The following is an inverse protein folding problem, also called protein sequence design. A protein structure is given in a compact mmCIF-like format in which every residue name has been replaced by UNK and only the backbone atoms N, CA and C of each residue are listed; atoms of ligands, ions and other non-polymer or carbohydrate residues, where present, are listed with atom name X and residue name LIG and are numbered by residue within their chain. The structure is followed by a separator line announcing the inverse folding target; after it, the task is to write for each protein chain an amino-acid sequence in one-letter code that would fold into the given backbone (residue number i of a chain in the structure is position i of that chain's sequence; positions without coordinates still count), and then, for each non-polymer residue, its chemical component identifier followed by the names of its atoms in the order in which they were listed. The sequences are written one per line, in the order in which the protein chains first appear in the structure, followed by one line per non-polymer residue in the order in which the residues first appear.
data_IF_921056370204
#
_entry.id   IF_921056370204
#
_cell.length_a   1.000
_cell.length_b   1.000
_cell.length_c   1.000
_cell.angle_alpha   90.00
_cell.angle_beta   90.00
_cell.angle_gamma   90.00
#
_symmetry.space_group_name_H-M   'P 1'
#
loop_
_entity.id
_entity.type
_entity.pdbx_description
1 polymer ?
#
# COMPACT_ATOMS: atom_id res chain seq x y z
N UNK A 1 8.64 -20.66 -8.28
CA UNK A 1 8.35 -19.10 -8.39
C UNK A 1 6.98 -18.79 -8.41
N UNK A 2 6.02 -19.66 -7.80
CA UNK A 2 4.48 -19.46 -7.82
C UNK A 2 3.85 -18.86 -6.26
N UNK A 3 5.06 -18.90 -5.31
CA UNK A 3 4.50 -19.00 -3.98
C UNK A 3 4.19 -16.98 -4.05
N UNK A 4 5.59 -16.27 -4.52
CA UNK A 4 5.12 -15.05 -4.25
C UNK A 4 3.61 -14.43 -4.78
N UNK A 5 3.44 -14.83 -5.71
CA UNK A 5 2.15 -15.11 -6.57
C UNK A 5 0.87 -14.26 -6.03
N UNK A 6 0.52 -15.17 -5.31
CA UNK A 6 -0.61 -15.72 -4.27
C UNK A 6 -0.28 -15.08 -2.85
N UNK A 7 0.67 -14.75 -2.00
CA UNK A 7 0.72 -13.84 -1.03
C UNK A 7 0.77 -12.63 -1.71
N UNK A 8 1.50 -12.12 -2.70
CA UNK A 8 0.86 -10.96 -3.15
C UNK A 8 -0.27 -10.51 -3.23
N UNK A 9 -1.26 -10.91 -3.91
CA UNK A 9 -2.55 -11.40 -4.39
C UNK A 9 -3.34 -11.36 -2.88
N UNK A 10 -2.94 -11.90 -1.97
CA UNK A 10 -3.45 -11.75 -0.56
C UNK A 10 -3.35 -10.78 0.25
N UNK A 11 -2.36 -10.25 0.28
CA UNK A 11 -1.77 -9.05 0.99
C UNK A 11 -2.39 -7.82 0.16
N UNK A 12 -2.63 -7.89 -1.53
CA UNK A 12 -3.14 -6.82 -2.28
C UNK A 12 -5.10 -6.99 -1.77
N UNK A 13 -5.78 -8.04 -1.52
CA UNK A 13 -7.12 -7.95 -1.46
C UNK A 13 -7.20 -8.11 -0.22
N UNK A 14 -6.56 -8.32 0.57
CA UNK A 14 -6.67 -8.27 2.39
C UNK A 14 -6.03 -6.92 3.51
N UNK A 15 -5.56 -6.06 2.90
CA UNK A 15 -5.25 -5.33 2.84
C UNK A 15 -5.05 -3.65 2.33
N UNK A 16 -4.20 -3.94 0.86
CA UNK A 16 -4.17 -2.43 0.59
C UNK A 16 -5.31 -2.17 -0.14
N UNK A 17 -6.76 -2.94 -0.60
CA UNK A 17 -7.86 -2.27 -1.22
C UNK A 17 -8.56 -1.86 0.30
N UNK A 18 -8.32 -2.89 1.15
CA UNK A 18 -9.21 -2.15 2.45
C UNK A 18 -8.37 -1.44 3.07
N UNK A 19 -7.71 -0.64 3.22
CA UNK A 19 -6.49 0.26 3.61
C UNK A 19 -7.24 1.67 2.27
N UNK A 20 -6.92 1.25 0.73
CA UNK A 20 -7.54 2.11 0.34
C UNK A 20 -9.03 2.91 -0.02
N UNK A 21 -9.97 1.41 0.06
CA UNK A 21 -11.14 1.76 0.70
C UNK A 21 -11.44 3.15 1.96
N UNK A 22 -11.09 2.61 2.78
CA UNK A 22 -11.41 3.13 4.32
C UNK A 22 -10.77 4.66 4.57
N UNK A 23 -9.67 4.85 3.56
CA UNK A 23 -9.29 6.04 3.25
C UNK A 23 -10.19 6.89 2.73
N UNK A 24 -10.85 6.78 1.62
CA UNK A 24 -11.86 7.09 0.85
C UNK A 24 -12.87 7.32 1.98
N UNK A 25 -13.54 6.51 2.20
CA UNK A 25 -14.43 6.76 3.49
C UNK A 25 -14.69 7.45 4.33
N UNK A 26 -13.09 7.49 4.97
CA UNK A 26 -13.37 8.65 6.20
C UNK A 26 -13.21 9.98 4.89
N UNK A 27 -12.49 9.89 4.22
CA UNK A 27 -12.45 11.78 3.83
C UNK A 27 -13.56 11.66 3.67
N UNK A 28 -14.67 10.93 2.65
CA UNK A 28 -15.56 11.07 1.99
C UNK A 28 -16.94 11.60 2.80
N UNK A 29 -16.95 10.15 3.91
CA UNK A 29 -17.99 10.04 4.62
C UNK A 29 -18.09 11.06 5.92
N UNK A 30 -16.61 11.42 6.75
CA UNK A 30 -16.25 12.06 7.70
C UNK A 30 -16.16 13.76 7.69
N UNK A 31 -14.80 13.54 6.41
CA UNK A 31 -14.22 15.24 6.30
C UNK A 31 -14.69 15.72 5.22
N UNK A 32 -15.01 15.71 4.11
CA UNK A 32 -16.10 16.11 3.26
C UNK A 32 -17.13 16.96 3.69
N UNK A 33 -18.41 16.50 4.45
CA UNK A 33 -19.63 16.97 4.52
C UNK A 33 -18.97 17.85 5.97
N UNK A 34 -18.07 18.24 6.68
CA UNK A 34 -17.82 19.20 7.44
C UNK A 34 -16.80 20.37 6.70
N UNK A 35 -15.94 20.00 5.75
CA UNK A 35 -15.26 21.30 4.74
C UNK A 35 -16.50 21.71 3.72
N UNK A 36 -15.83 23.45 3.49
CA UNK A 36 -16.04 23.57 2.03
C UNK A 36 -15.07 23.30 0.95
N UNK A 37 -15.65 22.39 -0.49
CA UNK A 37 -14.40 22.15 -1.45
C UNK A 37 -15.14 22.48 -2.76
N UNK A 38 -14.38 23.29 -3.78
CA UNK A 38 -14.85 23.38 -4.88
C UNK A 38 -15.44 22.17 -5.65
N UNK A 39 -16.90 22.12 -6.14
CA UNK A 39 -17.40 21.86 -6.74
C UNK A 39 -16.88 20.39 -8.05
N UNK A 40 -16.00 21.10 -8.37
CA UNK A 40 -14.64 20.82 -9.63
C UNK A 40 -13.80 19.53 -8.61
N UNK A 41 -13.06 20.03 -7.95
CA UNK A 41 -12.39 19.32 -6.92
C UNK A 41 -13.11 18.09 -6.20
N UNK A 42 -14.33 18.50 -5.87
CA UNK A 42 -15.16 17.16 -5.36
C UNK A 42 -15.13 16.24 -6.46
N UNK A 43 -15.76 16.55 -7.30
CA UNK A 43 -16.13 15.57 -8.77
C UNK A 43 -14.88 14.96 -9.59
N UNK A 44 -13.57 15.37 -8.92
CA UNK A 44 -12.38 15.05 -10.00
C UNK A 44 -11.61 14.21 -8.71
N UNK A 45 -11.93 14.56 -7.61
CA UNK A 45 -11.28 13.14 -6.15
C UNK A 45 -12.56 11.83 -7.05
N UNK A 46 -13.43 11.94 -6.74
CA UNK A 46 -14.95 11.15 -7.01
C UNK A 46 -13.74 10.04 -8.38
N UNK A 47 -14.26 10.85 -9.07
CA UNK A 47 -13.59 10.22 -10.51
C UNK A 47 -11.95 9.29 -10.54
N UNK A 48 -11.47 9.89 -9.73
CA UNK A 48 -9.79 9.33 -9.45
C UNK A 48 -10.24 8.01 -8.68
N UNK A 49 -11.46 7.84 -8.02
CA UNK A 49 -11.20 6.77 -7.06
C UNK A 49 -12.04 5.45 -7.74
N UNK A 50 -12.66 6.12 -8.32
CA UNK A 50 -13.62 5.20 -9.39
C UNK A 50 -12.41 4.41 -10.35
N UNK A 51 -11.75 5.60 -11.14
CA UNK A 51 -10.67 5.20 -11.92
C UNK A 51 -9.97 3.73 -10.65
N UNK A 52 -9.16 4.16 -9.64
CA UNK A 52 -8.53 3.35 -8.78
C UNK A 52 -9.33 2.15 -8.66
N UNK A 53 -10.69 2.18 -8.23
CA UNK A 53 -11.20 0.99 -7.54
C UNK A 53 -11.64 -0.30 -9.11
N UNK A 54 -11.64 0.75 -10.81
CA UNK A 54 -11.97 -0.26 -11.67
C UNK A 54 -10.43 -0.75 -11.94
N UNK A 55 -9.40 -0.41 -11.44
CA UNK A 55 -7.94 -0.68 -11.68
C UNK A 55 -7.57 -1.56 -11.25
N UNK A 56 -7.58 -1.67 -10.09
CA UNK A 56 -8.19 -2.28 -8.50
C UNK A 56 -8.61 -3.88 -8.96
N UNK A 57 -9.87 -4.09 -9.48
CA UNK A 57 -10.40 -4.75 -10.10
C UNK A 57 -9.94 -5.78 -10.79
N UNK A 58 -9.14 -5.14 -12.02
CA UNK A 58 -8.63 -5.21 -13.53
C UNK A 58 -7.49 -6.17 -12.68
N UNK A 59 -6.84 -5.63 -11.60
CA UNK A 59 -5.74 -6.07 -11.17
C UNK A 59 -6.18 -7.56 -10.31
N UNK A 60 -6.87 -7.47 -9.09
CA UNK A 60 -7.42 -8.91 -8.99
C UNK A 60 -8.01 -9.85 -9.84
N UNK A 61 -8.42 -9.71 -10.80
CA UNK A 61 -8.97 -10.21 -11.83
C UNK A 61 -7.73 -11.88 -12.68
N UNK A 62 -6.72 -10.53 -12.57
CA UNK A 62 -5.15 -11.20 -13.17
C UNK A 62 -4.46 -12.30 -11.75
N UNK A 63 -5.29 -12.57 -10.66
CA UNK A 63 -4.46 -13.71 -9.87
C UNK A 63 -4.81 -15.13 -10.64
N UNK A 64 -6.14 -15.53 -11.12
CA UNK A 64 -6.02 -17.46 -11.30
C UNK A 64 -4.89 -17.45 -12.56
N UNK A 65 -5.10 -15.93 -13.87
CA UNK A 65 -3.93 -16.22 -15.04
C UNK A 65 -3.01 -16.34 -14.29
N UNK A 66 -2.27 -15.92 -13.56
CA UNK A 66 -1.18 -15.92 -12.40
C UNK A 66 -0.65 -16.82 -11.93
N UNK A 67 -1.23 -17.63 -11.04
CA UNK A 67 -1.12 -18.53 -10.20
C UNK A 67 -1.88 -20.00 -10.61
N UNK A 68 -2.29 -19.87 -11.75
CA UNK A 68 -2.61 -21.03 -12.38
C UNK A 68 -1.53 -21.32 -14.03
N UNK A 69 -1.29 -20.20 -14.57
CA UNK A 69 -0.41 -20.39 -15.74
C UNK A 69 0.56 -21.64 -15.69
N UNK A 70 -0.08 -22.71 -17.16
CA UNK A 70 0.72 -23.98 -16.84
C UNK A 70 1.02 -24.01 -18.53
N UNK A 71 1.02 -22.73 -19.30
CA UNK A 71 0.81 -23.15 -20.79
C UNK A 71 2.30 -22.51 -20.92
N UNK A 72 3.40 -21.69 -20.47
CA UNK A 72 4.41 -21.54 -21.33
C UNK A 72 5.17 -20.64 -20.28
N UNK A 73 6.42 -20.45 -20.15
CA UNK A 73 7.63 -18.99 -19.23
C UNK A 73 6.98 -17.83 -19.79
N UNK A 74 7.28 -17.78 -21.37
CA UNK A 74 6.68 -16.38 -21.81
C UNK A 74 5.87 -15.93 -22.06
N UNK A 75 4.65 -16.99 -21.61
CA UNK A 75 2.94 -16.41 -21.34
C UNK A 75 3.20 -15.82 -19.78
N UNK A 76 4.01 -16.86 -19.16
CA UNK A 76 3.44 -15.89 -17.68
C UNK A 76 4.09 -14.86 -17.57
N UNK A 77 5.45 -14.99 -17.96
CA UNK A 77 6.56 -13.17 -18.13
C UNK A 77 5.17 -12.51 -18.71
N UNK A 78 4.63 -12.43 -19.81
CA UNK A 78 4.19 -11.63 -20.24
C UNK A 78 3.07 -11.08 -19.24
N UNK A 79 1.96 -12.35 -18.86
CA UNK A 79 1.15 -11.74 -17.43
C UNK A 79 1.87 -10.74 -16.12
N UNK A 80 2.93 -11.04 -15.58
CA UNK A 80 3.48 -10.68 -15.06
C UNK A 80 4.02 -8.80 -15.24
N UNK A 81 4.22 -8.75 -16.53
CA UNK A 81 4.44 -7.38 -16.99
C UNK A 81 3.62 -6.51 -17.39
N UNK A 82 2.48 -7.25 -17.29
CA UNK A 82 1.17 -6.31 -17.19
C UNK A 82 0.38 -6.18 -15.83
N UNK A 83 0.81 -7.20 -14.63
CA UNK A 83 0.72 -7.22 -13.42
C UNK A 83 1.26 -5.70 -13.12
N UNK A 84 2.63 -5.65 -13.52
CA UNK A 84 3.24 -4.76 -12.96
C UNK A 84 3.35 -3.41 -14.21
N UNK A 85 2.91 -3.44 -14.84
CA UNK A 85 1.86 -1.96 -15.41
C UNK A 85 1.11 -1.46 -14.72
N UNK A 86 0.38 -2.46 -14.85
CA UNK A 86 -1.60 -2.00 -13.95
C UNK A 86 -1.17 -1.60 -12.56
N UNK A 87 0.08 -2.13 -11.53
CA UNK A 87 0.38 -1.68 -10.17
C UNK A 87 1.37 -0.19 -10.39
N UNK A 88 1.71 0.24 -11.13
CA UNK A 88 1.89 1.56 -11.72
C UNK A 88 1.30 2.37 -12.41
N UNK A 89 0.65 2.02 -12.93
CA UNK A 89 -1.17 2.75 -13.11
C UNK A 89 -1.69 2.91 -11.95
N UNK A 90 -1.85 2.27 -11.12
CA UNK A 90 -2.70 2.29 -9.52
C UNK A 90 -1.96 3.70 -8.87
N UNK A 91 -0.19 3.24 -8.67
CA UNK A 91 0.38 4.20 -7.88
C UNK A 91 0.21 5.46 -8.27
N UNK A 92 -0.07 5.41 -10.40
CA UNK A 92 -0.04 7.14 -10.56
C UNK A 92 -1.21 7.79 -9.80
N UNK A 93 -2.29 6.62 -10.45
CA UNK A 93 -3.86 7.30 -10.00
C UNK A 93 -3.60 7.55 -8.41
N UNK A 94 -3.07 7.13 -7.31
CA UNK A 94 -3.07 7.10 -5.88
C UNK A 94 -2.33 8.19 -5.58
N UNK A 95 -1.24 8.50 -6.35
CA UNK A 95 -0.42 9.82 -6.29
C UNK A 95 -1.07 10.89 -6.87
N UNK A 96 -2.26 11.40 -7.64
CA UNK A 96 -3.47 12.29 -8.24
C UNK A 96 -4.44 12.18 -7.19
N UNK A 97 -4.90 10.79 -6.97
CA UNK A 97 -5.48 11.56 -5.78
C UNK A 97 -5.55 12.24 -4.78
N UNK A 98 -4.15 11.48 -4.37
CA UNK A 98 -3.64 12.33 -2.57
C UNK A 98 -3.36 14.09 -2.91
N UNK A 99 -2.81 14.37 -4.52
CA UNK A 99 -2.55 15.29 -4.84
C UNK A 99 -3.53 16.28 -4.76
N UNK A 100 -4.27 16.52 -5.52
CA UNK A 100 -5.74 16.76 -5.17
C UNK A 100 -6.38 17.01 -4.16
N UNK A 101 -6.00 15.49 -2.87
CA UNK A 101 -6.81 15.99 -1.96
C UNK A 101 -5.94 17.16 -0.94
N UNK A 102 -4.89 16.94 -1.01
CA UNK A 102 -3.72 17.61 -0.35
C UNK A 102 -4.39 19.45 -0.69
N UNK A 103 -4.20 19.50 -2.08
CA UNK A 103 -4.89 20.65 -2.12
C UNK A 103 -5.95 21.34 -1.86
N UNK A 104 -7.08 20.68 -2.49
CA UNK A 104 -8.67 20.90 -2.08
C UNK A 104 -8.85 20.67 -0.13
N UNK A 105 -8.05 19.49 0.30
CA UNK A 105 -8.78 19.49 2.11
C UNK A 105 -7.75 20.16 3.02
N UNK A 106 -6.95 20.65 2.59
CA UNK A 106 -6.10 21.57 3.68
C UNK A 106 -6.24 22.72 3.79
N UNK A 107 -6.73 23.69 2.81
CA UNK A 107 -7.19 24.84 3.06
C UNK A 107 -8.39 24.49 3.80
N UNK A 108 -9.31 23.83 3.10
CA UNK A 108 -10.54 23.84 3.52
C UNK A 108 -10.66 23.78 5.06
N UNK A 109 -9.72 22.31 5.40
CA UNK A 109 -9.62 22.20 6.92
C UNK A 109 -9.38 23.55 7.71
N UNK A 110 -8.54 23.67 7.12
CA UNK A 110 -7.67 25.35 8.02
C UNK A 110 -8.55 26.32 7.95
N UNK A 111 -9.57 26.42 6.99
CA UNK A 111 -10.27 27.57 7.42
C UNK A 111 -12.09 27.27 8.24
N UNK A 112 -11.91 25.64 8.21
CA UNK A 112 -12.86 25.18 8.98
C UNK A 112 -12.97 24.94 10.34
N UNK A 113 -11.10 24.87 10.83
CA UNK A 113 -11.59 24.45 12.28
C UNK A 113 -9.91 24.61 12.51
N UNK A 114 -10.47 25.53 13.84
CA UNK A 114 -8.74 25.65 14.53
C UNK A 114 -8.22 23.69 14.74
N UNK A 115 -6.92 24.00 14.97
CA UNK A 115 -6.17 22.80 14.67
C UNK A 115 -6.66 22.22 16.80
N UNK A 116 -7.15 22.47 17.60
CA UNK A 116 -7.71 21.87 19.03
C UNK A 116 -9.07 21.54 18.35
N UNK A 117 -9.91 22.55 17.44
CA UNK A 117 -11.36 22.02 17.41
C UNK A 117 -11.55 20.87 16.54
N UNK A 118 -9.86 20.76 15.56
CA UNK A 118 -10.31 19.23 14.53
C UNK A 118 -9.95 18.32 15.83
N UNK A 119 -8.95 18.24 15.90
CA UNK A 119 -8.74 17.50 17.39
C UNK A 119 -9.80 16.66 18.36
N UNK A 120 -10.70 17.87 18.62
CA UNK A 120 -11.56 17.56 19.24
C UNK A 120 -12.68 17.13 19.17
N UNK A 121 -13.30 17.52 17.76
CA UNK A 121 -14.44 17.34 16.90
C UNK A 121 -14.54 16.48 16.00
N UNK A 122 -13.23 16.34 15.05
CA UNK A 122 -13.04 15.70 14.02
C UNK A 122 -12.29 14.62 14.02
N UNK A 123 -11.51 14.42 14.93
CA UNK A 123 -10.92 13.39 15.04
C UNK A 123 -11.38 11.83 15.76
N UNK A 124 -12.19 12.34 16.92
CA UNK A 124 -12.78 11.10 17.35
C UNK A 124 -13.82 10.75 16.26
N UNK A 125 -14.80 11.63 15.02
CA UNK A 125 -15.45 10.99 14.27
C UNK A 125 -14.80 9.83 13.40
N UNK A 126 -13.36 10.05 12.63
CA UNK A 126 -12.46 9.72 12.04
C UNK A 126 -11.82 7.80 12.39
N UNK A 127 -11.71 8.21 13.68
CA UNK A 127 -11.05 7.12 14.44
C UNK A 127 -12.15 6.36 14.27
N UNK A 128 -13.58 6.84 14.53
CA UNK A 128 -14.91 5.75 14.45
C UNK A 128 -14.82 5.28 13.69
N UNK A 129 -15.02 6.15 12.45
CA UNK A 129 -15.60 5.83 10.82
C UNK A 129 -14.11 4.79 10.19
N UNK A 130 -13.17 4.50 11.18
CA UNK A 130 -11.93 4.14 10.48
C UNK A 130 -11.64 2.22 10.70
N UNK A 131 -11.78 1.78 10.00
CA UNK A 131 -11.77 0.47 10.06
C UNK A 131 -11.07 -0.50 8.86
N UNK A 132 -10.76 -1.48 9.01
CA UNK A 132 -10.58 -2.76 11.04
C UNK A 132 -8.99 -1.61 11.44
N UNK A 133 -9.36 -0.98 12.73
CA UNK A 133 -8.73 -0.47 13.18
C UNK A 133 -7.57 -1.26 13.62
N UNK A 134 -7.84 -2.77 13.70
CA UNK A 134 -6.57 -3.46 14.00
C UNK A 134 -5.23 -3.44 12.85
N UNK A 135 -5.62 -2.78 11.44
CA UNK A 135 -4.96 -2.55 10.46
C UNK A 135 -4.82 -1.00 10.19
N UNK A 136 -5.67 -0.86 10.57
CA UNK A 136 -5.77 1.06 9.76
C UNK A 136 -4.85 1.41 10.65
N UNK A 137 -4.93 1.80 12.29
CA UNK A 137 -4.53 2.04 13.12
C UNK A 137 -2.69 1.94 13.15
N UNK A 138 -2.66 0.86 13.26
CA UNK A 138 -1.21 0.75 13.17
C UNK A 138 -0.35 1.23 11.94
N UNK A 139 -0.67 0.86 10.87
CA UNK A 139 -0.55 1.58 9.82
C UNK A 139 -0.47 3.36 9.58
N UNK A 140 -1.48 3.88 9.94
CA UNK A 140 -1.17 5.35 10.40
C UNK A 140 -0.10 5.45 11.05
N UNK A 141 -0.49 4.95 12.43
CA UNK A 141 1.06 5.60 13.16
C UNK A 141 2.11 5.27 13.17
N UNK A 142 2.70 3.97 12.51
CA UNK A 142 3.70 3.48 12.10
C UNK A 142 4.09 4.79 10.33
N UNK A 143 3.19 5.10 9.79
CA UNK A 143 3.35 5.94 8.70
C UNK A 143 3.62 7.93 9.25
N UNK A 144 3.11 7.86 10.20
CA UNK A 144 3.18 9.26 10.88
C UNK A 144 4.66 8.94 11.65
N UNK A 145 5.12 8.21 11.97
CA UNK A 145 6.95 8.02 12.54
C UNK A 145 7.37 8.03 11.14
N UNK A 146 7.50 7.62 9.70
CA UNK A 146 8.36 7.98 8.63
C UNK A 146 8.37 8.92 8.15
N UNK A 147 7.36 9.56 8.16
CA UNK A 147 6.60 11.79 7.70
C UNK A 147 7.31 12.32 8.62
N UNK A 148 6.57 12.38 10.11
CA UNK A 148 6.57 13.15 11.00
C UNK A 148 7.51 12.68 12.44
N UNK A 149 8.18 11.68 12.25
CA UNK A 149 9.08 11.61 13.83
C UNK A 149 8.58 10.75 14.59
N UNK A 150 9.15 10.50 15.92
CA UNK A 150 8.60 10.35 17.04
C UNK A 150 7.59 11.17 17.56
N UNK A 151 7.88 12.53 17.39
CA UNK A 151 7.29 13.73 17.89
C UNK A 151 5.63 13.51 17.49
N UNK A 152 5.51 13.46 15.98
CA UNK A 152 3.88 13.32 15.64
C UNK A 152 3.52 11.81 15.47
N UNK A 153 4.31 10.89 15.80
CA UNK A 153 3.68 9.62 16.20
C UNK A 153 3.37 9.37 17.55
N UNK A 154 4.18 10.33 18.76
CA UNK A 154 3.67 10.41 19.88
C UNK A 154 2.22 10.95 20.13
N UNK A 155 2.37 12.03 19.36
CA UNK A 155 0.77 12.87 19.41
C UNK A 155 -0.34 12.05 19.23
N UNK A 156 -0.10 12.04 17.73
CA UNK A 156 -0.84 11.05 17.42
C UNK A 156 -1.53 9.89 18.00
N UNK A 157 -0.86 9.30 19.29
CA UNK A 157 -1.05 7.69 19.97
C UNK A 157 -1.85 8.75 21.30
N UNK A 158 -1.45 9.69 21.61
CA UNK A 158 -1.94 10.84 22.69
C UNK A 158 -3.12 10.86 22.85
N UNK A 159 -3.72 11.27 20.60
CA UNK A 159 -5.22 11.41 20.76
C UNK A 159 -5.75 10.35 20.73
N UNK A 160 -5.45 8.93 20.99
CA UNK A 160 -6.66 8.07 20.97
C UNK A 160 -6.70 7.76 22.06
N UNK A 161 -7.97 7.23 22.09
CA UNK A 161 -8.94 7.15 23.55
C UNK A 161 -7.72 6.12 24.29
N UNK A 162 -7.74 6.33 25.68
CA UNK A 162 -7.23 5.41 26.59
C UNK A 162 -7.06 3.77 25.57
N UNK A 163 -8.33 3.13 25.94
CA UNK A 163 -9.01 1.50 25.54
C UNK A 163 -8.49 1.79 24.30
N UNK A 164 -8.08 2.37 23.72
CA UNK A 164 -7.88 2.33 21.85
C UNK A 164 -6.52 2.19 21.84
N UNK A 165 -5.51 3.64 22.82
CA UNK A 165 -3.90 3.02 23.46
C UNK A 165 -3.37 1.99 24.08
N UNK A 166 -4.42 0.96 24.25
CA UNK A 166 -4.14 -0.17 24.85
C UNK A 166 -4.30 -0.97 24.03
N UNK A 167 -5.19 -1.31 23.41
CA UNK A 167 -5.23 -2.43 22.32
C UNK A 167 -4.35 -2.09 20.87
N UNK A 168 -3.62 -0.73 20.36
CA UNK A 168 -2.46 -0.64 19.96
C UNK A 168 -1.27 -1.30 20.41
N UNK A 169 -1.19 -1.09 21.59
CA UNK A 169 0.14 -1.19 22.59
C UNK A 169 -0.10 -2.49 22.38
N UNK A 170 -0.84 -3.57 22.69
CA UNK A 170 -0.96 -4.89 23.17
C UNK A 170 -1.54 -6.08 22.11
N UNK A 171 -2.46 -5.53 21.34
CA UNK A 171 -3.18 -6.47 19.92
C UNK A 171 -2.78 -5.77 19.22
N UNK A 172 -3.03 -4.62 18.58
CA UNK A 172 -2.83 -4.27 17.09
C UNK A 172 -2.07 -3.73 16.58
N UNK A 173 -0.78 -3.41 17.11
CA UNK A 173 0.27 -3.17 16.83
C UNK A 173 1.56 -4.52 16.50
N UNK A 174 0.99 -5.49 17.77
CA UNK A 174 1.65 -7.01 17.39
C UNK A 174 1.45 -7.86 15.97
N UNK A 175 -0.07 -7.44 15.42
CA UNK A 175 -1.07 -8.00 14.86
C UNK A 175 0.14 -7.64 13.65
N UNK A 176 -0.28 -5.77 13.60
CA UNK A 176 0.20 -5.44 12.50
C UNK A 176 1.83 -5.89 11.95
N UNK A 177 2.71 -5.65 12.92
CA UNK A 177 4.01 -6.25 13.37
C UNK A 177 4.02 -7.98 12.31
N UNK A 178 3.78 -8.51 13.02
CA UNK A 178 3.82 -9.99 12.45
C UNK A 178 3.28 -10.70 11.30
N UNK A 179 1.91 -10.03 10.93
CA UNK A 179 1.10 -10.23 9.40
C UNK A 179 0.93 -9.11 8.40
N UNK A 180 1.33 -8.00 8.64
CA UNK A 180 1.10 -7.06 6.96
C UNK A 180 2.27 -6.57 7.42
N UNK A 181 3.67 -5.92 8.33
CA UNK A 181 4.72 -5.42 8.16
C UNK A 181 5.74 -6.78 7.43
N UNK A 182 5.65 -7.97 8.30
CA UNK A 182 6.13 -8.84 7.84
C UNK A 182 6.11 -9.38 6.64
N UNK A 183 4.24 -9.52 5.47
CA UNK A 183 4.45 -9.88 4.61
C UNK A 183 4.68 -9.03 3.53
N UNK A 184 4.96 -7.50 3.35
CA UNK A 184 5.80 -6.55 3.12
C UNK A 184 7.52 -6.53 3.00
N UNK A 185 7.79 -7.30 4.12
CA UNK A 185 9.24 -7.28 4.22
C UNK A 185 9.44 -8.70 3.52
N UNK A 186 8.91 -9.72 3.96
CA UNK A 186 8.86 -10.84 2.59
C UNK A 186 9.07 -10.98 1.47
N UNK A 187 7.91 -9.64 0.55
CA UNK A 187 7.94 -9.33 -0.33
C UNK A 187 9.03 -8.76 -1.44
N UNK A 188 9.90 -7.96 -0.08
CA UNK A 188 11.09 -6.63 -0.30
C UNK A 188 12.50 -7.48 -0.23
N UNK A 189 12.59 -8.66 0.94
CA UNK A 189 14.44 -9.59 0.98
C UNK A 189 14.17 -10.34 0.15
N UNK A 190 13.53 -10.87 -0.74
CA UNK A 190 13.59 -11.84 -1.89
C UNK A 190 14.02 -11.36 -3.15
N UNK A 191 13.63 -9.52 -3.56
CA UNK A 191 14.26 -9.20 -4.81
C UNK A 191 16.00 -8.78 -4.40
N UNK A 192 16.23 -8.63 -3.11
CA UNK A 192 17.88 -8.86 -2.72
C UNK A 192 18.41 -9.93 -3.13
N UNK A 193 17.90 -10.93 -2.73
CA UNK A 193 18.41 -12.21 -2.93
C UNK A 193 18.49 -12.98 -4.47
N UNK A 194 17.45 -12.55 -5.08
CA UNK A 194 17.52 -12.83 -6.77
C UNK A 194 18.24 -11.78 -6.80
N UNK A 195 18.74 -10.93 -6.77
CA UNK A 195 19.22 -10.26 -7.27
C UNK A 195 20.52 -10.87 -7.69
N UNK A 196 21.50 -11.10 -6.45
CA UNK A 196 22.18 -11.25 -6.02
C UNK A 196 22.65 -12.95 -6.57
N UNK A 197 21.53 -14.04 -6.59
CA UNK A 197 22.04 -15.34 -7.20
C UNK A 197 22.13 -15.18 -8.99
N UNK A 198 21.47 -14.09 -9.68
CA UNK A 198 21.74 -13.88 -10.95
C UNK A 198 22.84 -13.31 -10.75
N UNK A 199 23.85 -12.49 -10.45
CA UNK A 199 25.51 -12.41 -10.45
C UNK A 199 26.39 -13.66 -9.95
N UNK A 200 25.72 -14.46 -8.97
CA UNK A 200 26.47 -15.85 -9.22
C UNK A 200 26.92 -16.90 -10.14
N UNK A 201 25.92 -16.80 -10.67
CA UNK A 201 25.87 -17.98 -12.03
C UNK A 201 26.66 -17.10 -13.26
N UNK A 202 26.40 -16.41 -13.73
CA UNK A 202 27.14 -15.68 -14.74
C UNK A 202 28.99 -16.10 -14.74
N UNK A 203 29.07 -16.00 -13.17
CA UNK A 203 30.87 -16.46 -13.05
C UNK A 203 31.27 -17.54 -13.22
N UNK A 204 29.85 -18.59 -13.31
CA UNK A 204 30.71 -19.88 -13.27
C UNK A 204 30.71 -20.71 -14.86
N UNK A 205 30.15 -19.74 -15.52
CA UNK A 205 31.01 -20.65 -17.40
C UNK A 205 31.72 -20.01 -18.05
N UNK A 206 32.95 -19.95 -17.52
CA UNK A 206 34.22 -19.96 -18.02
C UNK A 206 35.42 -21.27 -17.41
N UNK A 207 35.49 -22.06 -17.95
CA UNK A 207 36.24 -23.02 -17.87
C UNK A 207 36.55 -24.62 -18.19
N UNK A 208 36.82 -24.78 -19.30
CA UNK A 208 36.39 -26.26 -19.81
C UNK A 208 37.04 -25.59 -21.86
N UNK A 209 38.60 -25.50 -22.00
CA UNK A 209 38.91 -26.36 -22.81
C UNK A 209 40.03 -26.89 -22.67
N UNK A 210 40.18 -27.91 -22.78
CA UNK A 210 41.16 -29.20 -23.08
C UNK A 210 42.27 -28.30 -23.99
N UNK A 211 43.25 -28.57 -23.89
CA UNK A 211 44.68 -28.81 -25.05
C UNK A 211 44.74 -30.30 -25.12
N UNK A 212 44.15 -31.53 -25.74
CA UNK A 212 45.21 -32.44 -26.05
C UNK A 212 45.51 -32.26 -27.47
N UNK A 213 46.71 -32.66 -28.02
CA UNK A 213 46.93 -32.44 -29.20
C UNK A 213 46.29 -33.19 -30.49
N UNK A 214 46.75 -33.22 -31.68
CA UNK A 214 47.68 -34.37 -32.75
C UNK A 214 47.76 -33.46 -34.09
N UNK A 215 48.85 -33.67 -34.53
CA UNK A 215 48.88 -34.39 -36.26
C UNK A 215 49.41 -32.70 -37.20
N UNK A 216 50.55 -32.70 -37.78
CA UNK A 216 50.52 -31.79 -39.36
C UNK A 216 52.33 -31.70 -38.71
#
# INVERSE_FOLDING_TARGET
MSWNVREFFSWFKQYFIEFVKNQHDVKTKVLLPLVAIKFVDKRDVVAFYEGVYALMDVIVAQEDGLVFSATSAESWQNRLTILQDDIRRLNHLLFNVLALEEEAFKPAIELAFSESAFQRYVMPRVFRATRPKRIMIPWIVERSRVWGGTKVTKAYKDDLPFTARFLYDHVWHPYFATHIASAMKNLDNQVEGSAAAESEESCATTNGVDPTGNTG
#
